data_IF_465488466153
#
_entry.id   IF_465488466153
#
_cell.length_a   1.000
_cell.length_b   1.000
_cell.length_c   1.000
_cell.angle_alpha   90.00
_cell.angle_beta   90.00
_cell.angle_gamma   90.00
#
_symmetry.space_group_name_H-M   'P 1'
#
loop_
_entity.id
_entity.type
_entity.pdbx_description
1 polymer ?
#
# COMPACT_ATOMS: atom_id res chain seq x y z
N UNK A 1 10.37 -25.00 2.45
CA UNK A 1 8.83 -24.53 2.16
C UNK A 1 8.90 -23.58 3.18
N UNK A 2 8.80 -22.28 2.53
CA UNK A 2 8.81 -21.34 3.84
C UNK A 2 7.09 -20.83 4.70
N UNK A 3 7.41 -21.38 6.12
CA UNK A 3 6.32 -21.70 6.71
C UNK A 3 5.82 -19.97 6.76
N UNK A 4 4.44 -19.68 6.38
CA UNK A 4 3.73 -18.72 6.05
C UNK A 4 3.70 -18.73 7.78
N UNK A 5 3.97 -17.72 8.29
CA UNK A 5 3.53 -17.57 10.05
C UNK A 5 1.88 -16.92 9.95
N UNK A 6 1.35 -18.03 10.18
CA UNK A 6 -0.23 -17.74 10.79
C UNK A 6 -0.51 -16.32 11.44
N UNK A 7 -0.72 -14.74 10.58
CA UNK A 7 -1.10 -13.92 11.51
C UNK A 7 -2.30 -13.50 10.73
N UNK A 8 -2.99 -12.72 11.69
CA UNK A 8 -3.98 -11.89 11.70
C UNK A 8 -4.35 -10.60 10.67
N UNK A 9 -3.22 -10.74 9.42
CA UNK A 9 -3.61 -10.12 8.60
C UNK A 9 -3.18 -10.00 7.16
N UNK A 10 -3.09 -9.42 6.43
CA UNK A 10 -2.75 -9.14 4.46
C UNK A 10 -1.87 -8.34 4.25
N UNK A 11 -0.64 -9.15 3.37
CA UNK A 11 0.38 -7.65 3.06
C UNK A 11 0.38 -7.66 2.01
N UNK A 12 -0.47 -5.97 1.33
CA UNK A 12 -0.49 -6.03 -0.32
C UNK A 12 0.44 -4.88 -0.31
N UNK A 13 1.17 -4.77 -1.60
CA UNK A 13 2.10 -3.97 -2.33
C UNK A 13 2.06 -3.47 -3.31
N UNK A 14 1.21 -1.88 -3.32
CA UNK A 14 1.48 -1.35 -4.74
C UNK A 14 2.61 -0.92 -5.07
N UNK A 15 2.92 -0.94 -6.07
CA UNK A 15 3.56 -0.24 -7.16
C UNK A 15 3.73 0.61 -8.46
N UNK A 16 4.11 1.65 -8.21
CA UNK A 16 4.48 2.87 -9.69
C UNK A 16 5.06 2.02 -10.88
N UNK A 17 3.73 1.79 -11.93
CA UNK A 17 4.52 1.24 -13.33
C UNK A 17 5.98 2.24 -13.35
N UNK A 18 7.39 1.49 -14.14
CA UNK A 18 8.18 2.40 -14.28
C UNK A 18 8.11 3.57 -15.78
N UNK A 19 7.01 3.25 -16.45
CA UNK A 19 7.17 4.54 -17.27
C UNK A 19 6.43 5.85 -16.44
N UNK A 20 6.03 5.42 -15.15
CA UNK A 20 5.92 6.40 -14.55
C UNK A 20 6.45 7.66 -13.77
N UNK A 21 7.77 6.43 -13.61
CA UNK A 21 8.77 7.05 -12.63
C UNK A 21 9.09 8.29 -12.37
N UNK A 22 9.56 8.85 -13.95
CA UNK A 22 10.21 10.39 -14.62
C UNK A 22 8.70 11.46 -13.98
N UNK A 23 7.94 10.94 -13.90
CA UNK A 23 7.07 11.86 -13.78
C UNK A 23 6.71 12.52 -11.98
N UNK A 24 6.69 10.79 -11.19
CA UNK A 24 6.89 10.87 -9.85
C UNK A 24 7.98 11.70 -9.18
N UNK A 25 8.98 11.18 -10.00
CA UNK A 25 10.51 11.96 -9.68
C UNK A 25 10.28 12.92 -9.70
N UNK A 26 9.48 13.78 -10.76
CA UNK A 26 9.51 15.51 -11.18
C UNK A 26 8.35 16.01 -9.91
N UNK A 27 7.37 15.17 -9.91
CA UNK A 27 6.16 15.68 -9.07
C UNK A 27 6.32 14.93 -7.67
N UNK A 28 7.40 15.03 -7.21
CA UNK A 28 7.42 14.25 -5.93
C UNK A 28 5.63 14.23 -4.73
N UNK A 29 5.12 15.38 -4.77
CA UNK A 29 4.13 15.72 -4.27
C UNK A 29 2.72 14.61 -4.59
N UNK A 30 2.74 14.25 -5.81
CA UNK A 30 1.73 12.98 -6.14
C UNK A 30 2.46 11.81 -5.12
N UNK A 31 3.11 11.76 -4.63
CA UNK A 31 3.46 10.39 -4.15
C UNK A 31 2.55 10.23 -2.59
N UNK A 32 2.23 11.48 -1.55
CA UNK A 32 1.11 11.25 -1.11
C UNK A 32 -0.67 10.87 -2.15
N UNK A 33 -0.45 11.34 -2.68
CA UNK A 33 -1.58 11.15 -3.45
C UNK A 33 -2.03 9.63 -3.82
N UNK A 34 -0.84 8.78 -4.14
CA UNK A 34 -0.31 7.53 -5.07
C UNK A 34 -0.75 6.95 -3.33
N UNK A 35 0.17 7.07 -2.30
CA UNK A 35 -0.40 6.50 -0.89
C UNK A 35 -1.76 6.46 -0.56
N UNK A 36 -2.37 7.52 -0.69
CA UNK A 36 -3.76 7.89 -0.18
C UNK A 36 -5.00 6.95 -0.99
N UNK A 37 -4.74 7.01 -2.91
CA UNK A 37 -5.43 6.28 -3.52
C UNK A 37 -5.21 4.64 -3.17
N UNK A 38 -3.98 4.02 -3.24
CA UNK A 38 -3.36 2.40 -2.53
C UNK A 38 -4.15 2.19 -1.39
N UNK A 39 -4.92 3.39 -0.46
CA UNK A 39 -5.26 3.22 0.74
C UNK A 39 -6.87 2.86 0.20
N UNK A 40 -6.97 3.68 -0.48
CA UNK A 40 -8.72 4.10 -0.91
C UNK A 40 -8.85 3.27 -1.69
N UNK A 41 -8.14 2.25 -2.49
CA UNK A 41 -8.83 0.94 -3.43
C UNK A 41 -9.12 -0.07 -2.68
N UNK A 42 -8.56 0.11 -1.19
CA UNK A 42 -8.77 -1.09 -0.38
C UNK A 42 -10.42 -0.90 0.60
N UNK A 43 -10.23 0.25 0.57
CA UNK A 43 -11.74 0.84 1.65
C UNK A 43 -12.84 0.77 0.69
N UNK A 44 -12.72 0.66 -0.59
CA UNK A 44 -13.67 0.26 -1.70
C UNK A 44 -14.81 -0.83 -1.23
N UNK A 45 -14.21 -2.09 -0.65
CA UNK A 45 -14.46 -3.35 -0.65
C UNK A 45 -15.33 -3.93 0.65
N UNK A 46 -14.24 -3.35 1.88
CA UNK A 46 -14.84 -3.62 3.03
C UNK A 46 -14.05 -2.12 3.67
N UNK A 47 -14.18 -2.22 5.40
CA UNK A 47 -13.93 -0.78 5.67
C UNK A 47 -12.89 -2.09 7.19
N UNK A 48 -11.88 -2.17 6.84
CA UNK A 48 -10.62 -2.69 7.73
C UNK A 48 -9.45 -1.69 9.06
N UNK A 49 -8.51 -1.98 9.70
CA UNK A 49 -7.80 -1.15 10.12
C UNK A 49 -6.34 -1.52 9.19
N UNK A 50 -5.86 -0.51 8.90
CA UNK A 50 -4.45 -0.34 7.98
C UNK A 50 -4.20 0.59 8.83
N UNK A 51 -2.35 -0.40 8.17
CA UNK A 51 -0.96 0.40 8.11
C UNK A 51 -0.91 0.31 6.88
N UNK A 52 -0.51 1.56 6.00
CA UNK A 52 0.12 2.11 4.91
C UNK A 52 1.62 2.80 5.12
N UNK A 53 2.77 2.11 4.78
CA UNK A 53 3.78 2.95 4.57
C UNK A 53 4.57 3.12 3.01
N UNK A 54 4.81 3.90 2.40
CA UNK A 54 5.63 4.75 1.32
C UNK A 54 6.79 4.39 1.32
N UNK A 55 7.24 3.80 0.24
CA UNK A 55 8.49 3.99 0.40
C UNK A 55 9.17 4.16 -1.09
N UNK A 56 10.07 4.70 -1.27
CA UNK A 56 10.72 5.90 -2.79
C UNK A 56 11.35 5.14 -3.71
N UNK A 57 12.49 4.14 -2.86
CA UNK A 57 13.79 3.73 -3.52
C UNK A 57 13.35 2.05 -3.41
N UNK A 58 13.50 1.41 -4.31
CA UNK A 58 14.10 0.03 -4.26
C UNK A 58 15.23 -0.06 -3.56
N UNK A 59 15.50 -1.93 -3.40
CA UNK A 59 17.19 -2.53 -2.89
C UNK A 59 18.26 -1.86 -3.66
N UNK A 60 18.39 -1.61 -4.74
CA UNK A 60 18.98 -0.86 -5.72
C UNK A 60 19.12 0.52 -5.66
N UNK A 61 18.60 1.25 -5.11
CA UNK A 61 18.77 2.96 -5.06
C UNK A 61 17.74 3.15 -6.24
N UNK A 62 17.06 2.01 -7.15
CA UNK A 62 16.20 2.88 -8.02
C UNK A 62 15.43 3.24 -7.49
N UNK A 63 14.95 4.60 -8.27
CA UNK A 63 13.46 5.34 -7.96
C UNK A 63 12.42 3.99 -8.19
N UNK A 64 11.64 3.70 -7.24
CA UNK A 64 10.80 2.47 -7.52
C UNK A 64 9.92 2.67 -6.53
N UNK A 65 8.93 3.64 -6.50
CA UNK A 65 7.84 3.77 -5.63
C UNK A 65 6.69 2.73 -5.30
N UNK A 66 6.63 2.52 -3.86
CA UNK A 66 5.87 1.21 -3.95
C UNK A 66 5.30 1.54 -2.41
N UNK A 67 3.87 1.42 -2.03
CA UNK A 67 3.15 1.64 -0.84
C UNK A 67 3.28 0.17 -0.79
N UNK A 68 3.75 -0.05 0.86
CA UNK A 68 3.69 -1.32 1.75
C UNK A 68 2.12 -1.39 2.82
N UNK A 69 1.01 -1.81 2.75
CA UNK A 69 0.04 -2.14 3.56
C UNK A 69 0.08 -3.01 4.09
N UNK A 70 -0.44 -3.35 5.13
CA UNK A 70 -0.89 -3.89 6.45
C UNK A 70 -2.29 -4.16 6.34
N UNK A 71 -2.98 -5.12 6.16
CA UNK A 71 -4.63 -5.05 6.60
C UNK A 71 -4.76 -6.02 7.23
N UNK A 72 -5.90 -5.58 7.77
CA UNK A 72 -6.78 -6.75 9.04
C UNK A 72 -7.24 -7.72 8.48
N UNK A 73 -7.15 -8.85 8.63
CA UNK A 73 -8.20 -9.88 8.34
C UNK A 73 -9.50 -9.62 8.48
N UNK A 74 -10.03 -8.83 9.86
CA UNK A 74 -11.06 -8.54 9.97
C UNK A 74 -11.60 -7.10 9.68
N UNK A 75 -13.18 -6.37 9.89
CA UNK A 75 -13.13 -5.07 9.13
C UNK A 75 -14.51 -4.62 10.50
N UNK A 76 -15.17 -3.63 10.01
CA UNK A 76 -16.06 -2.70 10.94
C UNK A 76 -16.89 -3.05 10.17
N UNK A 77 -18.17 -3.45 10.91
CA UNK A 77 -19.31 -3.28 9.96
C UNK A 77 -20.37 -1.96 10.17
N UNK A 78 -21.29 -1.60 9.69
CA UNK A 78 -21.85 -0.38 9.74
C UNK A 78 -22.43 -0.51 11.51
N UNK A 79 -22.94 -1.79 12.02
CA UNK A 79 -23.31 -1.73 13.03
C UNK A 79 -22.32 -1.16 14.32
N UNK A 80 -21.08 -0.67 13.76
CA UNK A 80 -19.63 -0.52 14.80
C UNK A 80 -18.75 -1.55 15.31
N UNK A 81 -19.41 -2.92 14.91
CA UNK A 81 -18.92 -4.81 15.60
C UNK A 81 -18.00 -4.71 14.52
#
# INVERSE_FOLDING_TARGET
MEDVFQVNHRYVVFTIDEGLWSIFLLHRKMLKGFMDEAVGIIKEYFTPGIIAGLHTFGSRLNFNPHVHILVTMGGMKESGE
#
